data_IF_383265592299
#
_entry.id   IF_383265592299
#
_cell.length_a   1.000
_cell.length_b   1.000
_cell.length_c   1.000
_cell.angle_alpha   90.00
_cell.angle_beta   90.00
_cell.angle_gamma   90.00
#
_symmetry.space_group_name_H-M   'P 1'
#
loop_
_entity.id
_entity.type
_entity.pdbx_description
1 polymer ?
#
# COMPACT_ATOMS: atom_id res chain seq x y z
N UNK A 1 15.22 12.05 -1.37
CA UNK A 1 14.94 10.85 -2.44
C UNK A 1 13.73 10.37 -1.89
N UNK A 2 13.50 10.12 -3.11
CA UNK A 2 11.95 9.01 -3.28
C UNK A 2 11.89 7.92 -2.15
N UNK A 3 11.26 7.37 -1.52
CA UNK A 3 11.02 6.48 -0.68
C UNK A 3 9.62 5.17 -0.31
N UNK A 4 9.79 4.08 -0.75
CA UNK A 4 8.88 2.99 -0.94
C UNK A 4 8.51 2.69 -0.10
N UNK A 5 7.26 2.72 0.39
CA UNK A 5 6.86 1.29 1.75
C UNK A 5 5.79 0.36 1.06
N UNK A 6 6.34 -1.09 1.22
CA UNK A 6 5.95 -2.21 0.75
C UNK A 6 5.59 -3.09 1.65
N UNK A 7 4.05 -3.34 1.51
CA UNK A 7 3.22 -4.00 2.41
C UNK A 7 2.52 -5.08 1.51
N UNK A 8 3.32 -6.54 2.29
CA UNK A 8 2.72 -7.80 1.90
C UNK A 8 1.77 -8.26 2.85
N UNK A 9 0.67 -9.25 1.57
CA UNK A 9 -0.30 -9.59 2.43
C UNK A 9 -0.42 -10.86 1.76
N UNK A 10 -1.46 -11.90 2.74
CA UNK A 10 -1.46 -13.31 2.28
C UNK A 10 -3.20 -13.12 2.42
N UNK A 11 -3.57 -13.89 2.07
CA UNK A 11 -5.60 -14.23 2.16
C UNK A 11 -6.20 -13.11 1.28
N UNK A 12 -5.55 -13.23 0.27
CA UNK A 12 -6.44 -11.89 -0.58
C UNK A 12 -6.69 -12.58 -1.44
N UNK A 13 -8.44 -12.24 -1.92
CA UNK A 13 -9.09 -13.54 -2.55
C UNK A 13 -9.97 -12.11 -3.80
N UNK A 14 -10.41 -12.71 -4.91
CA UNK A 14 -10.38 -11.89 -5.72
C UNK A 14 -11.75 -11.08 -5.33
N UNK A 15 -12.60 -11.64 -4.74
CA UNK A 15 -13.30 -10.92 -4.28
C UNK A 15 -13.17 -9.82 -3.07
N UNK A 16 -12.27 -10.03 -2.33
CA UNK A 16 -11.81 -8.49 -1.50
C UNK A 16 -11.19 -7.61 -2.58
N UNK A 17 -10.32 -8.49 -2.96
CA UNK A 17 -9.25 -7.24 -4.56
C UNK A 17 -10.42 -6.04 -5.10
N UNK A 18 -12.03 -6.83 -5.61
CA UNK A 18 -12.85 -6.03 -6.32
C UNK A 18 -13.20 -4.96 -5.25
N UNK A 19 -13.48 -5.49 -4.08
CA UNK A 19 -13.87 -4.56 -2.95
C UNK A 19 -13.35 -3.49 -2.79
N UNK A 20 -11.73 -3.64 -2.85
CA UNK A 20 -10.85 -2.95 -2.29
C UNK A 20 -10.45 -1.73 -3.12
N UNK A 21 -10.44 -2.18 -4.81
CA UNK A 21 -10.53 -1.76 -5.94
C UNK A 21 -11.39 -0.56 -5.63
N UNK A 22 -13.00 -0.66 -5.42
CA UNK A 22 -13.83 0.01 -5.69
C UNK A 22 -13.91 0.91 -4.62
N UNK A 23 -13.63 0.49 -3.09
CA UNK A 23 -13.11 1.64 -2.11
C UNK A 23 -11.76 2.66 -2.42
N UNK A 24 -10.97 2.37 -3.39
CA UNK A 24 -9.91 3.53 -3.52
C UNK A 24 -10.18 4.00 -5.01
N UNK A 25 -10.73 4.02 -5.45
CA UNK A 25 -11.93 4.36 -6.51
C UNK A 25 -12.69 5.92 -6.27
N UNK A 26 -13.30 5.05 -5.43
CA UNK A 26 -14.18 5.57 -4.65
C UNK A 26 -14.39 6.85 -3.23
N UNK A 27 -13.48 6.03 -2.73
CA UNK A 27 -13.39 6.84 -1.05
C UNK A 27 -12.19 7.53 -1.27
N UNK A 28 -12.25 8.26 -0.27
CA UNK A 28 -11.47 9.31 0.41
C UNK A 28 -9.72 8.38 0.82
N UNK A 29 -8.97 9.43 0.33
CA UNK A 29 -7.64 9.03 1.39
C UNK A 29 -7.86 9.26 2.67
N UNK A 30 -6.98 8.42 3.76
CA UNK A 30 -6.63 8.74 4.83
C UNK A 30 -6.02 10.14 4.77
N UNK A 31 -6.78 10.58 6.06
CA UNK A 31 -6.08 11.94 6.82
C UNK A 31 -4.77 11.92 6.90
N UNK A 32 -4.11 12.74 6.53
CA UNK A 32 -2.58 13.34 6.72
C UNK A 32 -1.38 11.65 6.20
N UNK A 33 -2.27 11.29 5.23
CA UNK A 33 -1.56 10.22 4.57
C UNK A 33 -0.83 11.03 3.19
N UNK A 34 0.63 11.33 3.35
CA UNK A 34 1.52 12.40 2.43
C UNK A 34 2.15 10.88 1.15
N UNK A 35 1.66 9.77 0.58
CA UNK A 35 1.58 9.46 -0.17
C UNK A 35 1.19 10.20 -1.54
N UNK A 36 2.63 10.14 -2.53
CA UNK A 36 2.02 10.58 -3.85
C UNK A 36 1.45 9.87 -4.65
N UNK A 37 1.32 8.32 -4.50
CA UNK A 37 1.16 7.26 -5.60
C UNK A 37 1.18 6.21 -4.88
N UNK A 38 0.03 5.45 -4.94
CA UNK A 38 -0.44 3.78 -4.59
C UNK A 38 -0.22 3.27 -5.74
N UNK A 39 0.57 1.73 -5.60
CA UNK A 39 0.06 0.57 -6.51
C UNK A 39 -0.05 -0.47 -5.97
N UNK A 40 -1.43 -1.02 -6.09
CA UNK A 40 -1.44 -2.83 -5.85
C UNK A 40 -1.52 -3.39 -7.08
N UNK A 41 -0.76 -4.68 -6.44
CA UNK A 41 -0.04 -5.70 -7.22
C UNK A 41 -0.86 -7.03 -6.47
N UNK A 42 -1.29 -7.93 -7.18
CA UNK A 42 -2.06 -9.10 -6.98
C UNK A 42 -2.25 -10.12 -7.55
N UNK A 43 -1.68 -11.36 -7.05
CA UNK A 43 -1.46 -12.22 -7.23
C UNK A 43 -3.02 -13.31 -7.06
N UNK A 44 -3.88 -13.17 -7.95
CA UNK A 44 -5.31 -13.97 -7.47
C UNK A 44 -5.39 -15.43 -7.02
N UNK A 45 -4.41 -16.38 -7.49
CA UNK A 45 -3.87 -17.83 -7.77
C UNK A 45 -3.44 -18.31 -6.53
N UNK A 46 -2.47 -17.27 -6.16
CA UNK A 46 -1.77 -17.52 -4.54
C UNK A 46 -2.17 -16.72 -3.53
N UNK A 47 -3.57 -16.04 -3.84
CA UNK A 47 -4.46 -14.86 -2.96
C UNK A 47 -3.08 -13.89 -2.22
N UNK A 48 -2.12 -13.49 -3.05
CA UNK A 48 -1.41 -12.51 -2.34
C UNK A 48 -1.27 -11.19 -3.11
N UNK A 49 -1.05 -10.19 -1.98
CA UNK A 49 -1.33 -8.86 -2.64
C UNK A 49 0.32 -8.13 -2.26
N UNK A 50 0.78 -6.95 -3.26
CA UNK A 50 1.67 -6.16 -2.49
C UNK A 50 0.65 -4.65 -2.32
N UNK A 51 1.20 -3.91 -1.51
CA UNK A 51 1.05 -3.10 -1.45
C UNK A 51 1.94 -2.01 -1.77
N UNK A 52 1.87 -0.62 -2.63
CA UNK A 52 3.26 -0.27 -2.63
C UNK A 52 2.97 1.34 -2.83
N UNK A 53 3.24 2.28 -1.78
CA UNK A 53 3.11 3.93 -1.57
C UNK A 53 4.28 4.26 -1.73
N UNK A 54 4.24 5.39 -2.21
CA UNK A 54 5.55 5.70 -2.63
C UNK A 54 5.38 7.60 -1.68
N UNK A 55 6.71 7.77 -1.43
CA UNK A 55 6.88 9.31 -0.80
C UNK A 55 7.93 10.25 -0.85
N UNK A 56 7.74 10.99 -1.24
CA UNK A 56 8.73 12.23 -1.43
C UNK A 56 10.64 12.46 -0.90
N UNK A 57 9.87 12.02 0.46
CA UNK A 57 11.07 12.23 1.60
C UNK A 57 10.37 11.27 2.69
N UNK A 58 12.16 10.93 3.53
CA UNK A 58 11.90 9.91 4.34
C UNK A 58 10.96 10.67 5.64
N UNK A 59 10.26 11.98 6.44
CA UNK A 59 9.75 12.37 6.68
C UNK A 59 8.42 11.78 6.36
N UNK A 60 8.02 12.49 5.42
CA UNK A 60 6.72 11.95 4.86
C UNK A 60 6.65 10.23 4.71
N UNK A 61 7.60 9.34 4.30
CA UNK A 61 7.52 8.12 4.60
C UNK A 61 7.33 7.68 6.11
N UNK A 62 7.73 8.43 6.85
CA UNK A 62 7.27 8.09 8.63
C UNK A 62 6.04 8.81 9.12
N UNK A 63 5.26 9.88 8.56
CA UNK A 63 4.21 10.19 8.87
C UNK A 63 3.18 9.53 8.46
N UNK A 64 3.54 8.54 7.02
CA UNK A 64 2.42 7.80 6.15
C UNK A 64 2.58 6.36 7.07
N UNK A 65 3.88 6.14 7.42
CA UNK A 65 3.93 4.56 8.29
C UNK A 65 3.11 4.77 9.40
N UNK A 66 2.88 5.60 10.67
CA UNK A 66 2.39 5.96 11.45
C UNK A 66 0.88 5.62 11.10
N UNK A 67 0.55 6.42 10.16
CA UNK A 67 -0.93 6.74 9.59
C UNK A 67 -1.70 5.24 9.32
N UNK A 68 -1.03 4.64 8.53
CA UNK A 68 -1.12 3.02 8.25
C UNK A 68 -0.76 2.01 9.10
N UNK A 69 -0.06 1.94 9.99
CA UNK A 69 0.43 0.85 11.35
C UNK A 69 -0.94 1.03 11.89
N UNK A 70 -1.28 2.23 12.21
CA UNK A 70 -2.61 2.12 13.30
C UNK A 70 -4.10 1.76 12.42
N UNK A 71 -3.63 1.95 11.26
CA UNK A 71 -5.42 0.84 10.88
C UNK A 71 -5.89 -0.34 11.16
N UNK A 72 -6.78 -0.09 11.46
CA UNK A 72 -7.42 -1.93 12.04
C UNK A 72 -7.46 -2.73 10.92
N UNK A 73 -7.39 -4.07 11.76
CA UNK A 73 -7.16 -4.96 10.56
C UNK A 73 -7.99 -5.42 9.44
N UNK A 74 -9.87 -4.84 9.79
CA UNK A 74 -10.73 -5.23 8.84
C UNK A 74 -10.90 -4.47 7.98
N UNK A 75 -9.38 -3.09 7.83
CA UNK A 75 -9.07 -2.22 6.43
C UNK A 75 -8.26 -2.41 5.65
N UNK A 76 -7.65 -3.75 5.99
CA UNK A 76 -6.72 -4.50 5.25
C UNK A 76 -7.58 -5.21 4.04
N UNK A 77 -6.49 -5.04 3.10
CA UNK A 77 -6.89 -6.40 2.20
C UNK A 77 -6.95 -8.20 2.28
N UNK A 78 -5.88 -8.20 3.04
CA UNK A 78 -5.40 -9.90 3.96
C UNK A 78 -4.97 -9.35 5.19
N UNK A 79 -4.06 -10.92 5.18
CA UNK A 79 -2.86 -10.75 6.47
C UNK A 79 -1.89 -10.29 5.93
N UNK A 80 -0.99 -9.61 7.16
CA UNK A 80 0.15 -8.55 6.93
C UNK A 80 1.15 -9.36 6.70
N UNK A 81 1.86 -9.75 6.65
CA UNK A 81 3.03 -10.57 6.14
C UNK A 81 4.33 -10.00 6.49
N UNK A 82 4.43 -8.33 5.91
CA UNK A 82 5.41 -7.98 6.01
C UNK A 82 5.04 -6.38 5.62
N UNK A 83 6.09 -5.45 6.21
CA UNK A 83 6.60 -3.83 5.83
C UNK A 83 7.90 -3.94 5.79
N UNK A 84 8.41 -3.57 4.47
CA UNK A 84 9.79 -3.50 4.21
C UNK A 84 10.06 -1.56 3.13
N UNK A 85 11.12 -0.89 3.89
CA UNK A 85 11.02 0.21 3.41
C UNK A 85 11.96 0.06 2.24
N UNK A 86 11.87 0.57 1.14
CA UNK A 86 13.31 0.87 0.05
C UNK A 86 13.34 2.43 -0.30
N UNK A 87 14.49 2.67 -0.86
CA UNK A 87 15.05 3.45 -1.24
C UNK A 87 14.49 3.47 -2.91
N UNK A 88 14.06 4.08 -3.44
CA UNK A 88 13.59 4.48 -4.94
C UNK A 88 15.02 4.44 -5.93
N UNK A 89 15.41 3.63 -5.85
CA UNK A 89 16.48 3.41 -6.75
C UNK A 89 16.71 4.25 -8.62
N UNK A 90 15.53 3.87 -8.93
CA UNK A 90 15.37 4.06 -10.54
C UNK A 90 13.23 4.15 -10.32
N UNK A 91 12.81 5.56 -10.89
CA UNK A 91 12.02 4.90 -11.98
C UNK A 91 11.08 5.83 -13.08
N UNK A 92 10.84 5.01 -13.98
CA UNK A 92 10.92 5.37 -15.21
C UNK A 92 9.72 4.70 -16.19
N UNK A 93 9.40 5.38 -16.87
CA UNK A 93 8.12 5.00 -18.08
C UNK A 93 9.00 5.08 -19.35
N UNK A 94 8.60 3.49 -19.67
CA UNK A 94 9.07 3.16 -20.74
C UNK A 94 8.61 2.89 -22.06
#
# INVERSE_FOLDING_TARGET
MAVARVVAFDGVSGARMEEMQREMRDGERPDGLPATEVVVLHDPEAEKALVVLFFDSEDDYRRGDEVLSAMPAEDTPGRRTSVTRYDVAVRMSV
#
